data_IF_219706129139
#
_entry.id   IF_219706129139
#
_cell.length_a   1.000
_cell.length_b   1.000
_cell.length_c   1.000
_cell.angle_alpha   90.00
_cell.angle_beta   90.00
_cell.angle_gamma   90.00
#
_symmetry.space_group_name_H-M   'P 1'
#
loop_
_entity.id
_entity.type
_entity.pdbx_description
1 polymer ?
#
# COMPACT_ATOMS: atom_id res chain seq x y z
N UNK A 1 -12.09 30.03 -68.49
CA UNK A 1 -12.26 30.19 -66.76
C UNK A 1 -12.26 28.44 -66.29
N UNK A 2 -10.85 28.85 -65.45
CA UNK A 2 -10.36 27.52 -65.01
C UNK A 2 -10.82 27.43 -63.47
N UNK A 3 -11.77 26.32 -62.74
CA UNK A 3 -11.70 26.45 -61.33
C UNK A 3 -10.66 26.08 -60.82
N UNK A 4 -10.47 26.41 -60.26
CA UNK A 4 -8.89 26.00 -58.96
C UNK A 4 -10.33 24.82 -57.65
N UNK A 5 -10.64 23.48 -57.80
CA UNK A 5 -10.49 23.05 -56.53
C UNK A 5 -9.68 23.13 -55.28
N UNK A 6 -10.27 23.17 -53.93
CA UNK A 6 -9.45 23.52 -53.02
C UNK A 6 -8.94 22.01 -52.53
N UNK A 7 -7.76 22.04 -52.15
CA UNK A 7 -7.70 20.35 -51.72
C UNK A 7 -7.66 20.38 -50.34
N UNK A 8 -8.77 19.32 -49.96
CA UNK A 8 -8.98 19.29 -48.63
C UNK A 8 -7.92 18.83 -47.54
N UNK A 9 -7.17 19.12 -46.46
CA UNK A 9 -6.27 18.67 -46.01
C UNK A 9 -7.04 17.48 -44.88
N UNK A 10 -6.82 16.37 -45.21
CA UNK A 10 -7.11 15.42 -44.54
C UNK A 10 -6.20 15.78 -42.97
N UNK A 11 -6.47 16.20 -41.83
CA UNK A 11 -5.89 16.02 -40.90
C UNK A 11 -5.89 14.39 -40.38
N UNK A 12 -4.68 13.85 -40.99
CA UNK A 12 -4.18 12.98 -39.07
C UNK A 12 -4.77 12.96 -38.07
N UNK A 13 -5.41 12.66 -37.37
CA UNK A 13 -5.78 12.48 -36.03
C UNK A 13 -4.59 11.32 -35.76
N UNK A 14 -3.68 11.95 -34.84
CA UNK A 14 -2.89 11.06 -34.31
C UNK A 14 -3.56 10.15 -33.27
N UNK A 15 -3.76 9.01 -33.73
CA UNK A 15 -3.81 7.42 -32.92
C UNK A 15 -2.94 7.77 -31.77
N UNK A 16 -3.60 8.16 -30.70
CA UNK A 16 -2.56 8.07 -29.44
C UNK A 16 -2.54 6.45 -29.11
N UNK A 17 -1.25 6.43 -29.36
CA UNK A 17 -1.14 4.59 -28.82
C UNK A 17 -1.11 4.68 -27.26
N UNK A 18 -2.03 3.41 -26.72
CA UNK A 18 -2.27 3.32 -25.46
C UNK A 18 -1.29 2.75 -24.72
N UNK A 19 -0.14 3.48 -23.94
CA UNK A 19 0.49 2.82 -23.36
C UNK A 19 0.67 2.86 -21.10
N UNK A 20 0.57 1.79 -21.16
CA UNK A 20 0.37 1.52 -19.36
C UNK A 20 1.69 2.45 -18.61
N UNK A 21 2.74 2.86 -19.06
CA UNK A 21 3.44 4.31 -18.53
C UNK A 21 2.53 5.09 -17.64
N UNK A 22 1.61 5.74 -18.75
CA UNK A 22 0.86 6.97 -18.89
C UNK A 22 0.12 6.60 -17.76
N UNK A 23 -0.40 5.21 -16.58
CA UNK A 23 -0.85 4.93 -16.07
C UNK A 23 -0.20 4.36 -14.73
N UNK A 24 0.90 4.60 -14.19
CA UNK A 24 2.00 3.98 -13.19
C UNK A 24 2.50 5.08 -12.74
N UNK A 25 3.06 5.59 -11.66
CA UNK A 25 4.11 6.12 -11.04
C UNK A 25 5.21 5.45 -10.50
N UNK A 26 6.48 5.85 -10.57
CA UNK A 26 7.50 5.03 -10.23
C UNK A 26 8.61 5.93 -9.86
N UNK A 27 8.97 5.38 -8.17
CA UNK A 27 10.51 6.53 -7.54
C UNK A 27 11.17 5.79 -6.80
N UNK A 28 12.26 5.23 -7.38
CA UNK A 28 12.96 4.46 -6.99
C UNK A 28 13.45 5.46 -5.47
N UNK A 29 13.58 4.28 -4.27
CA UNK A 29 14.29 4.74 -3.15
C UNK A 29 15.99 4.37 -2.74
N UNK A 30 15.63 5.07 -1.27
CA UNK A 30 17.24 4.65 -0.60
C UNK A 30 17.55 4.26 0.46
N UNK A 31 15.78 3.66 0.86
CA UNK A 31 15.96 2.86 2.42
C UNK A 31 15.11 1.53 2.16
N UNK A 32 15.05 1.17 3.14
CA UNK A 32 14.42 -0.68 3.08
C UNK A 32 12.76 -0.41 3.35
N UNK A 33 11.99 0.46 2.52
CA UNK A 33 10.50 0.73 2.71
C UNK A 33 10.57 0.50 1.23
N UNK A 34 9.10 0.18 0.94
CA UNK A 34 8.36 0.54 -0.06
C UNK A 34 6.87 0.44 0.15
N UNK A 35 6.37 1.24 -0.71
CA UNK A 35 5.24 2.22 -0.56
C UNK A 35 4.82 1.64 -1.65
N UNK A 36 2.97 1.09 -1.99
CA UNK A 36 2.24 1.46 -2.82
C UNK A 36 0.98 1.82 -2.83
N UNK A 37 0.25 2.86 -3.88
CA UNK A 37 -1.42 3.19 -3.77
C UNK A 37 -1.99 2.26 -4.91
N UNK A 38 -2.58 1.60 -4.43
CA UNK A 38 -3.16 0.63 -5.60
C UNK A 38 -4.58 1.07 -6.15
N UNK A 39 -5.71 1.99 -5.29
CA UNK A 39 -6.63 1.99 -5.59
C UNK A 39 -7.10 3.43 -5.57
N UNK A 40 -6.25 5.16 -5.62
CA UNK A 40 -6.54 6.47 -5.43
C UNK A 40 -6.54 7.05 -7.11
N UNK A 41 -6.10 6.07 -7.86
CA UNK A 41 -6.31 6.76 -9.03
C UNK A 41 -7.49 6.98 -9.85
N UNK A 42 -7.72 8.04 -10.75
CA UNK A 42 -8.57 8.39 -11.07
C UNK A 42 -8.94 8.31 -12.38
N UNK A 43 -8.00 8.13 -13.23
CA UNK A 43 -7.80 8.09 -14.42
C UNK A 43 -8.80 6.66 -15.09
N UNK A 44 -9.58 7.36 -15.99
CA UNK A 44 -10.56 6.47 -16.99
C UNK A 44 -10.46 6.44 -18.50
N UNK A 45 -9.00 5.42 -19.09
CA UNK A 45 -9.22 5.48 -20.02
C UNK A 45 -10.47 4.95 -21.19
N UNK A 46 -10.57 5.62 -22.63
CA UNK A 46 -11.74 4.82 -22.83
C UNK A 46 -11.59 3.55 -24.04
N UNK A 47 -10.17 3.35 -23.81
CA UNK A 47 -9.93 1.90 -24.51
C UNK A 47 -10.47 0.69 -23.06
N UNK A 48 -9.98 1.16 -22.02
CA UNK A 48 -10.31 0.05 -21.28
C UNK A 48 -11.82 0.51 -20.68
N UNK A 49 -12.47 -0.95 -20.97
CA UNK A 49 -13.75 -1.41 -20.20
C UNK A 49 -14.07 -0.83 -19.12
N UNK A 50 -14.97 -0.64 -18.39
CA UNK A 50 -15.30 -0.56 -17.48
C UNK A 50 -15.42 -2.66 -16.36
N UNK A 51 -14.67 -2.60 -15.31
CA UNK A 51 -14.89 -4.22 -14.75
C UNK A 51 -16.07 -4.24 -13.96
N UNK A 52 -16.90 -5.72 -15.19
CA UNK A 52 -18.10 -5.63 -14.74
C UNK A 52 -17.97 -7.59 -14.71
N UNK A 53 -17.11 -7.91 -14.23
CA UNK A 53 -16.44 -9.70 -13.69
C UNK A 53 -17.27 -9.56 -12.21
N UNK A 54 -17.79 -10.65 -11.62
CA UNK A 54 -18.35 -11.30 -10.54
C UNK A 54 -16.93 -10.53 -9.70
N UNK A 55 -17.84 -10.15 -8.36
CA UNK A 55 -17.05 -9.52 -7.41
C UNK A 55 -16.28 -8.60 -7.27
N UNK A 56 -16.20 -7.54 -8.69
CA UNK A 56 -15.37 -6.68 -9.26
C UNK A 56 -15.75 -5.05 -7.97
N UNK A 57 -15.08 -4.78 -7.49
CA UNK A 57 -15.56 -3.67 -6.21
C UNK A 57 -14.39 -2.57 -7.58
N UNK A 58 -15.27 -1.32 -7.20
CA UNK A 58 -15.13 -0.12 -8.36
C UNK A 58 -15.08 1.21 -7.45
N UNK A 59 -15.18 1.09 -6.28
CA UNK A 59 -15.00 1.97 -5.06
C UNK A 59 -13.56 2.42 -5.40
N UNK A 60 -13.29 3.70 -5.31
CA UNK A 60 -11.94 4.53 -5.10
C UNK A 60 -11.64 4.59 -3.62
N UNK A 61 -10.22 4.40 -3.22
CA UNK A 61 -9.73 5.23 -2.19
C UNK A 61 -9.80 6.89 -2.41
N UNK A 62 -10.84 7.06 -2.09
CA UNK A 62 -10.29 8.74 -2.05
C UNK A 62 -9.12 9.28 -1.63
N UNK A 63 -8.32 10.57 -2.30
CA UNK A 63 -6.77 11.31 -1.64
C UNK A 63 -5.54 10.03 -1.29
N UNK A 64 -5.62 9.09 -1.68
CA UNK A 64 -4.65 8.10 -1.11
C UNK A 64 -3.68 8.42 -1.72
N UNK A 65 -3.31 9.20 -3.54
CA UNK A 65 -2.54 9.68 -3.69
C UNK A 65 -2.00 10.66 -3.57
N UNK A 66 -2.54 11.69 -3.02
CA UNK A 66 -2.80 12.90 -2.57
C UNK A 66 -1.73 12.67 -1.14
N UNK A 67 -2.02 11.68 -0.06
CA UNK A 67 -1.85 11.12 1.19
C UNK A 67 -0.56 10.79 0.52
N UNK A 68 -0.25 9.93 -0.34
CA UNK A 68 1.61 9.16 -0.71
C UNK A 68 2.31 9.74 -0.73
N UNK A 69 1.99 11.43 -2.05
CA UNK A 69 2.61 12.05 -2.41
C UNK A 69 3.16 13.05 -1.13
N UNK A 70 2.23 13.57 -0.07
CA UNK A 70 2.87 14.14 1.03
C UNK A 70 3.66 13.59 1.83
N UNK A 71 3.10 11.82 1.91
CA UNK A 71 4.08 11.29 2.68
C UNK A 71 5.96 11.68 2.54
N UNK A 72 5.77 11.19 1.13
CA UNK A 72 7.17 11.53 0.07
C UNK A 72 7.66 12.51 0.40
N UNK A 73 7.22 13.19 0.06
CA UNK A 73 7.59 14.98 -0.06
C UNK A 73 7.88 15.42 1.78
N UNK A 74 7.39 14.44 2.82
CA UNK A 74 7.83 14.68 3.94
C UNK A 74 9.20 13.71 4.23
N UNK A 75 9.55 12.60 3.91
CA UNK A 75 10.84 11.87 3.90
C UNK A 75 12.07 12.84 3.35
N UNK A 76 11.23 12.80 2.42
CA UNK A 76 12.67 13.99 1.60
C UNK A 76 12.94 14.73 1.85
N UNK A 77 12.25 15.61 3.02
CA UNK A 77 13.17 16.58 3.93
C UNK A 77 14.57 15.93 4.97
N UNK A 78 14.07 14.78 5.35
CA UNK A 78 15.13 14.12 6.15
C UNK A 78 16.42 13.52 4.73
N UNK A 79 16.06 13.47 3.54
CA UNK A 79 16.57 12.62 2.32
C UNK A 79 16.34 11.31 2.26
N UNK A 80 15.63 10.97 3.24
CA UNK A 80 15.11 9.12 3.05
C UNK A 80 14.16 9.26 1.80
N UNK A 81 14.61 8.38 1.47
CA UNK A 81 13.34 8.16 -0.54
C UNK A 81 12.73 6.40 -0.36
N UNK A 82 11.59 6.54 -0.15
CA UNK A 82 11.28 4.47 0.15
C UNK A 82 11.38 5.15 -1.86
N UNK A 83 11.06 3.39 -2.00
CA UNK A 83 10.33 2.95 -3.17
C UNK A 83 8.52 3.60 -3.47
N UNK A 84 8.39 4.57 -4.25
CA UNK A 84 7.48 4.56 -4.57
C UNK A 84 6.45 4.42 -5.39
N UNK A 85 5.59 3.82 -5.63
CA UNK A 85 4.76 2.88 -6.78
C UNK A 85 3.12 3.13 -6.71
N UNK A 86 2.62 4.07 -7.44
CA UNK A 86 1.16 4.25 -7.84
C UNK A 86 0.38 4.07 -9.27
N UNK A 87 -0.83 3.33 -8.43
CA UNK A 87 -1.27 3.01 -10.05
C UNK A 87 -2.49 4.32 -10.05
N UNK A 88 -2.61 4.48 -11.23
CA UNK A 88 -2.75 6.14 -11.59
C UNK A 88 -4.89 6.16 -12.10
N UNK A 89 -4.55 4.44 -12.70
CA UNK A 89 -6.08 4.29 -13.03
C UNK A 89 -7.40 3.79 -12.15
N UNK A 90 -8.01 4.21 -12.45
CA UNK A 90 -9.77 4.07 -11.82
C UNK A 90 -9.72 2.72 -11.26
N UNK A 91 -9.97 1.95 -10.29
CA UNK A 91 -10.34 0.72 -9.97
C UNK A 91 -11.76 0.33 -10.32
N UNK A 92 -12.73 1.08 -11.50
CA UNK A 92 -13.26 0.31 -12.48
C UNK A 92 -13.31 -0.17 -13.81
N UNK A 93 -11.65 0.63 -13.85
CA UNK A 93 -11.05 -0.31 -15.27
C UNK A 93 -9.97 -1.27 -14.48
N UNK A 94 -9.27 -0.79 -13.89
CA UNK A 94 -7.99 -2.37 -13.03
C UNK A 94 -8.07 -2.14 -11.51
N UNK A 95 -8.09 -2.83 -10.70
CA UNK A 95 -8.06 -3.39 -9.63
C UNK A 95 -6.72 -3.68 -9.04
N UNK A 96 -5.94 -2.83 -8.57
CA UNK A 96 -4.52 -3.49 -8.32
C UNK A 96 -4.28 -4.24 -7.40
N UNK A 97 -4.94 -4.02 -6.57
CA UNK A 97 -5.26 -5.01 -5.58
C UNK A 97 -6.13 -6.83 -5.65
N UNK A 98 -5.82 -6.92 -6.89
CA UNK A 98 -6.54 -8.49 -7.40
C UNK A 98 -5.43 -8.85 -8.29
N UNK A 99 -5.61 -10.56 -8.05
CA UNK A 99 -4.92 -11.46 -8.80
C UNK A 99 -5.50 -10.55 -10.72
N UNK A 100 -4.31 -10.92 -11.80
CA UNK A 100 -3.99 -10.06 -12.43
C UNK A 100 -5.48 -10.46 -13.54
N UNK A 101 -6.05 -11.44 -13.49
CA UNK A 101 -7.21 -12.08 -14.29
C UNK A 101 -8.59 -11.23 -13.82
N UNK A 102 -8.54 -11.25 -12.51
CA UNK A 102 -9.23 -10.89 -12.00
C UNK A 102 -9.55 -9.08 -11.51
N UNK A 103 -8.16 -8.47 -11.74
CA UNK A 103 -7.88 -7.18 -11.55
C UNK A 103 -8.84 -6.84 -13.03
N UNK A 104 -8.24 -7.04 -14.28
CA UNK A 104 -8.74 -7.00 -15.36
C UNK A 104 -9.63 -7.01 -15.94
N UNK A 105 -10.71 -8.17 -15.75
CA UNK A 105 -11.71 -8.85 -16.11
C UNK A 105 -11.54 -9.54 -17.43
N UNK A 106 -10.20 -9.70 -17.58
CA UNK A 106 -9.59 -10.12 -19.08
C UNK A 106 -9.40 -9.10 -20.04
N UNK A 107 -8.92 -8.02 -19.35
CA UNK A 107 -9.05 -7.07 -20.52
C UNK A 107 -7.64 -6.90 -20.63
N UNK A 108 -7.10 -7.13 -21.63
CA UNK A 108 -5.33 -6.92 -22.12
C UNK A 108 -4.85 -5.59 -21.70
N UNK A 109 -5.05 -4.72 -21.66
CA UNK A 109 -4.80 -3.25 -22.11
C UNK A 109 -4.49 -3.25 -20.53
N UNK A 110 -5.47 -3.18 -19.10
CA UNK A 110 -6.02 -3.48 -18.56
C UNK A 110 -4.87 -3.99 -17.27
N UNK A 111 -4.69 -5.52 -18.27
CA UNK A 111 -3.40 -6.41 -17.78
C UNK A 111 -1.88 -5.92 -17.81
N UNK A 112 -1.74 -4.74 -18.85
CA UNK A 112 -0.43 -4.22 -19.19
C UNK A 112 -0.19 -3.29 -18.11
N UNK A 113 -1.30 -2.64 -17.63
CA UNK A 113 -0.78 -1.40 -16.41
C UNK A 113 -0.67 -2.76 -15.28
N UNK A 114 -1.69 -3.38 -15.02
CA UNK A 114 -1.31 -4.38 -13.69
C UNK A 114 0.31 -4.69 -13.86
N UNK A 115 0.88 -5.39 -15.16
CA UNK A 115 2.34 -6.38 -15.18
C UNK A 115 2.97 -5.30 -14.65
N UNK A 116 3.10 -4.02 -15.18
CA UNK A 116 4.13 -2.41 -14.39
C UNK A 116 4.23 -2.12 -13.21
N UNK A 117 2.68 -1.84 -13.04
CA UNK A 117 2.73 -1.81 -11.54
C UNK A 117 3.36 -2.64 -10.34
N UNK A 118 2.91 -4.08 -10.91
CA UNK A 118 3.06 -5.27 -9.59
C UNK A 118 4.72 -5.70 -10.01
N UNK A 119 5.67 -5.39 -11.40
CA UNK A 119 6.23 -5.36 -11.90
C UNK A 119 7.47 -3.95 -10.86
N UNK A 120 6.91 -3.12 -11.07
CA UNK A 120 7.75 -2.38 -10.10
C UNK A 120 8.26 -2.56 -8.84
N UNK A 121 6.58 -2.71 -8.05
CA UNK A 121 6.69 -3.57 -6.80
C UNK A 121 7.90 -4.76 -6.49
N UNK A 122 7.64 -5.96 -7.44
CA UNK A 122 8.76 -6.73 -6.97
C UNK A 122 10.14 -6.22 -7.39
N UNK A 123 10.05 -5.48 -8.48
CA UNK A 123 11.57 -5.01 -8.33
C UNK A 123 11.95 -4.12 -7.25
N UNK A 124 11.36 -3.88 -6.74
CA UNK A 124 11.45 -2.91 -5.48
C UNK A 124 12.03 -3.63 -4.08
N UNK A 125 10.89 -4.55 -4.17
CA UNK A 125 11.47 -5.72 -3.24
C UNK A 125 12.48 -6.52 -3.55
N UNK A 126 12.99 -6.82 -4.51
CA UNK A 126 14.14 -7.37 -4.74
C UNK A 126 15.00 -6.97 -4.68
N UNK A 127 15.23 -5.17 -5.02
CA UNK A 127 16.32 -4.44 -4.52
C UNK A 127 16.21 -3.90 -3.24
N UNK A 128 15.77 -3.97 -2.06
CA UNK A 128 15.34 -3.87 -0.79
C UNK A 128 16.19 -5.11 -0.42
N UNK A 129 15.96 -6.37 -0.85
CA UNK A 129 16.79 -7.35 -0.48
C UNK A 129 17.78 -7.88 -0.68
N UNK A 130 17.90 -7.13 -1.98
CA UNK A 130 19.75 -7.84 -2.28
C UNK A 130 20.41 -6.23 -1.61
N UNK A 131 20.05 -4.99 -1.11
CA UNK A 131 20.92 -4.13 -0.51
C UNK A 131 20.82 -3.93 0.93
N UNK A 132 19.62 -4.17 1.97
CA UNK A 132 19.28 -4.10 2.72
C UNK A 132 19.22 -5.45 3.42
N UNK A 133 18.79 -6.75 3.05
CA UNK A 133 18.86 -7.98 3.71
C UNK A 133 17.36 -8.14 4.20
N UNK A 134 16.93 -7.10 4.47
CA UNK A 134 15.17 -7.40 5.34
C UNK A 134 14.49 -5.71 4.89
N UNK A 135 13.32 -5.64 5.22
CA UNK A 135 12.62 -4.15 4.91
C UNK A 135 11.00 -4.32 4.87
N UNK A 136 10.39 -3.36 4.92
CA UNK A 136 9.36 -3.09 5.01
C UNK A 136 8.15 -2.87 3.63
N UNK A 137 7.27 -3.36 3.64
CA UNK A 137 6.08 -3.34 2.00
C UNK A 137 5.29 -2.76 3.02
N UNK A 138 4.30 -1.60 2.16
CA UNK A 138 3.20 -0.40 3.07
C UNK A 138 2.55 -0.48 1.65
N UNK A 139 1.14 -1.50 1.56
CA UNK A 139 0.33 -1.04 0.97
C UNK A 139 -0.69 0.14 1.45
N UNK A 140 -0.80 1.43 0.95
CA UNK A 140 -1.41 2.25 1.58
C UNK A 140 -3.04 2.37 0.60
N UNK A 141 -3.84 2.09 1.37
CA UNK A 141 -5.06 2.23 1.08
C UNK A 141 -6.28 3.17 1.80
N UNK A 142 -7.04 3.09 1.75
CA UNK A 142 -8.42 4.44 2.55
C UNK A 142 -9.53 3.90 2.62
N UNK A 143 -10.58 3.71 3.50
CA UNK A 143 -11.10 3.11 3.75
C UNK A 143 -12.53 4.11 3.98
N UNK A 144 -13.57 4.00 4.66
CA UNK A 144 -15.29 4.87 4.14
C UNK A 144 -15.97 4.30 5.92
N UNK A 145 -15.35 3.42 6.60
CA UNK A 145 -15.76 2.75 8.06
C UNK A 145 -16.20 3.86 8.49
N UNK A 146 -17.33 3.36 9.13
CA UNK A 146 -18.12 4.66 10.10
C UNK A 146 -16.72 5.59 11.65
N UNK A 147 -15.99 3.93 12.21
CA UNK A 147 -15.27 4.40 13.13
C UNK A 147 -13.46 5.03 12.21
N UNK A 148 -13.57 6.08 12.37
CA UNK A 148 -12.49 6.75 12.40
C UNK A 148 -10.71 6.37 13.16
N UNK A 149 -10.76 5.41 12.66
CA UNK A 149 -9.18 5.23 12.54
C UNK A 149 -8.24 4.25 11.70
N UNK A 150 -6.81 4.27 11.92
CA UNK A 150 -6.15 3.62 10.77
C UNK A 150 -6.30 2.11 11.06
N UNK A 151 -6.90 0.97 10.09
CA UNK A 151 -6.61 -0.43 10.55
C UNK A 151 -5.27 -0.96 9.65
N UNK A 152 -4.49 -1.58 10.24
CA UNK A 152 -3.19 -2.38 9.80
C UNK A 152 -3.42 -3.78 9.36
N UNK A 153 -3.43 -4.32 8.52
CA UNK A 153 -3.73 -5.57 8.01
C UNK A 153 -2.31 -6.32 7.93
N UNK A 154 -2.09 -7.44 8.74
CA UNK A 154 -1.41 -8.20 9.17
C UNK A 154 -1.52 -10.31 8.24
N UNK A 155 -3.01 -9.61 7.04
CA UNK A 155 -3.24 -11.33 7.26
C UNK A 155 -4.24 -12.20 8.25
N UNK A 156 -4.18 -11.24 9.32
CA UNK A 156 -4.58 -11.98 10.47
C UNK A 156 -6.17 -11.41 10.99
N UNK A 157 -7.09 -12.32 10.94
CA UNK A 157 -8.49 -11.32 11.14
C UNK A 157 -8.88 -11.24 12.48
N UNK A 158 -9.79 -10.18 12.56
CA UNK A 158 -10.24 -9.88 13.69
C UNK A 158 -10.68 -10.60 14.86
N UNK A 159 -11.27 -11.90 14.78
CA UNK A 159 -10.99 -13.45 15.50
C UNK A 159 -9.72 -14.12 15.90
N UNK A 160 -8.57 -13.93 14.81
CA UNK A 160 -7.11 -14.29 15.41
C UNK A 160 -6.80 -13.29 16.22
N UNK A 161 -6.75 -12.17 15.72
CA UNK A 161 -6.46 -10.80 16.62
C UNK A 161 -6.81 -10.92 17.79
N UNK A 162 -8.11 -11.40 18.65
CA UNK A 162 -9.02 -11.60 19.06
C UNK A 162 -8.36 -13.19 20.47
N UNK A 163 -7.39 -14.19 19.80
CA UNK A 163 -7.17 -15.16 20.50
C UNK A 163 -5.82 -14.86 21.81
N UNK A 164 -5.89 -15.41 22.39
CA UNK A 164 -4.62 -15.31 23.54
C UNK A 164 -3.26 -15.06 23.14
N UNK A 165 -2.32 -14.46 23.36
CA UNK A 165 -1.55 -13.95 23.45
C UNK A 165 -0.54 -15.53 23.46
N UNK A 166 -0.60 -16.53 23.73
CA UNK A 166 0.41 -17.44 23.48
C UNK A 166 -0.13 -18.63 22.13
N UNK A 167 -1.73 -18.32 21.83
CA UNK A 167 -2.23 -18.82 20.30
C UNK A 167 -1.44 -17.93 19.70
N UNK A 168 -1.76 -16.53 19.42
CA UNK A 168 -0.93 -15.72 18.25
C UNK A 168 0.60 -15.80 18.45
N UNK A 169 1.45 -16.42 19.61
CA UNK A 169 2.74 -16.58 18.90
C UNK A 169 2.50 -18.11 18.66
N UNK A 170 1.80 -18.72 18.56
CA UNK A 170 2.40 -19.86 17.95
C UNK A 170 3.41 -20.17 16.52
N UNK A 171 3.44 -20.99 16.27
CA UNK A 171 4.08 -21.21 14.74
C UNK A 171 2.96 -20.97 13.97
N UNK A 172 1.87 -21.80 13.92
CA UNK A 172 0.64 -21.61 13.26
C UNK A 172 0.21 -20.41 12.83
N UNK A 173 -0.11 -19.29 13.60
CA UNK A 173 -0.52 -17.85 13.37
C UNK A 173 0.60 -17.39 13.25
N UNK A 174 1.98 -17.34 13.68
CA UNK A 174 3.22 -16.39 12.79
C UNK A 174 3.04 -17.24 11.20
N UNK A 175 3.07 -18.43 10.74
CA UNK A 175 2.93 -19.01 9.49
C UNK A 175 2.40 -18.10 8.40
N UNK A 176 0.54 -17.74 9.04
CA UNK A 176 0.00 -17.18 7.99
C UNK A 176 -0.05 -15.18 8.22
N UNK A 177 1.06 -14.87 9.19
CA UNK A 177 0.85 -13.38 8.84
C UNK A 177 1.80 -12.73 7.90
N UNK A 178 1.59 -11.72 7.57
CA UNK A 178 2.57 -10.99 6.92
C UNK A 178 3.82 -10.61 6.96
N UNK A 179 4.31 -10.47 8.35
CA UNK A 179 5.38 -10.79 9.54
C UNK A 179 5.87 -11.16 9.84
N UNK A 180 6.23 -12.59 9.27
CA UNK A 180 6.85 -13.60 9.94
C UNK A 180 8.41 -13.51 9.63
N UNK A 181 8.82 -12.70 9.11
CA UNK A 181 10.45 -12.52 8.72
C UNK A 181 10.63 -11.46 10.01
N UNK A 182 10.09 -10.73 10.37
CA UNK A 182 9.98 -9.69 11.37
C UNK A 182 9.65 -10.66 12.53
N UNK A 183 8.80 -11.60 13.07
CA UNK A 183 8.80 -12.31 14.32
C UNK A 183 10.35 -13.10 14.54
N UNK A 184 10.65 -13.92 13.55
CA UNK A 184 11.76 -14.52 13.45
C UNK A 184 13.30 -13.82 13.39
N UNK A 185 13.09 -12.52 13.51
CA UNK A 185 14.67 -11.50 13.04
C UNK A 185 14.76 -10.31 13.50
N UNK A 186 13.74 -9.97 14.59
CA UNK A 186 13.58 -8.53 15.38
C UNK A 186 14.68 -8.44 16.04
N UNK A 187 14.97 -7.02 16.20
CA UNK A 187 16.36 -6.95 17.15
C UNK A 187 15.91 -6.60 18.59
N UNK A 188 14.52 -6.49 18.28
CA UNK A 188 13.76 -5.87 19.77
C UNK A 188 13.75 -6.95 20.58
N UNK A 189 13.65 -8.24 20.07
CA UNK A 189 13.35 -9.33 20.95
C UNK A 189 11.71 -9.27 21.12
N UNK A 190 10.93 -8.62 20.36
CA UNK A 190 9.23 -8.72 20.85
C UNK A 190 8.78 -9.75 20.25
N UNK A 191 8.00 -10.61 21.06
CA UNK A 191 6.91 -11.50 20.42
C UNK A 191 6.16 -11.12 19.50
N UNK A 192 5.70 -12.30 18.76
CA UNK A 192 4.07 -11.72 17.74
C UNK A 192 3.18 -11.16 18.09
N UNK A 193 2.81 -10.94 19.32
CA UNK A 193 1.68 -10.21 19.62
C UNK A 193 2.50 -8.80 20.37
N UNK A 194 3.56 -8.81 20.44
CA UNK A 194 3.97 -7.64 21.23
C UNK A 194 4.16 -6.76 19.62
N UNK A 195 4.64 -7.10 18.39
CA UNK A 195 4.65 -6.78 17.17
C UNK A 195 3.79 -6.39 16.64
N UNK A 196 2.23 -6.76 17.20
CA UNK A 196 1.21 -6.38 16.21
C UNK A 196 0.47 -5.37 17.60
N UNK A 197 0.21 -5.81 18.22
CA UNK A 197 -0.42 -4.93 19.58
C UNK A 197 0.31 -4.81 20.45
N UNK A 198 1.25 -4.66 20.71
CA UNK A 198 2.48 -4.06 21.87
C UNK A 198 2.67 -2.49 21.80
N UNK A 199 3.11 -2.05 22.56
CA UNK A 199 3.49 -0.46 23.10
C UNK A 199 4.77 0.03 22.06
N UNK A 200 5.43 -0.95 21.62
CA UNK A 200 6.43 -0.56 20.27
C UNK A 200 5.41 -1.28 19.15
N UNK A 201 4.46 -1.57 18.95
CA UNK A 201 3.63 -1.99 17.28
C UNK A 201 3.74 -1.10 16.77
N UNK A 202 3.71 -1.35 15.34
CA UNK A 202 3.59 -0.08 14.47
C UNK A 202 2.28 0.82 14.77
N UNK A 203 1.42 0.22 14.78
CA UNK A 203 -0.31 0.94 15.03
C UNK A 203 -0.23 1.88 16.86
N UNK A 204 0.82 1.43 17.38
CA UNK A 204 1.12 1.88 18.79
C UNK A 204 1.69 3.43 18.91
N UNK A 205 2.95 3.14 17.84
CA UNK A 205 3.38 4.00 17.24
C UNK A 205 2.63 5.53 16.51
N UNK A 206 2.00 4.99 15.52
CA UNK A 206 0.67 5.84 15.45
C UNK A 206 -0.06 6.76 15.96
N UNK A 207 -0.68 5.59 17.13
CA UNK A 207 -1.91 6.18 18.49
C UNK A 207 -1.09 7.03 19.39
N UNK A 208 0.43 6.45 19.04
CA UNK A 208 1.44 8.17 20.21
C UNK A 208 1.13 9.62 19.33
N UNK A 209 1.31 9.55 18.19
CA UNK A 209 1.20 10.75 17.51
C UNK A 209 0.19 11.28 16.86
N UNK A 210 -0.96 10.77 17.62
CA UNK A 210 -2.54 10.84 17.71
C UNK A 210 -3.46 10.93 16.30
N UNK A 211 -3.00 9.42 15.64
CA UNK A 211 -3.65 8.65 15.18
C UNK A 211 -3.92 7.25 15.36
N UNK A 212 -5.38 7.49 15.88
CA UNK A 212 -5.77 5.81 16.27
C UNK A 212 -5.78 5.03 15.23
N UNK A 213 -5.16 3.90 15.88
CA UNK A 213 -4.87 2.53 14.91
C UNK A 213 -5.42 1.61 15.86
N UNK A 214 -5.62 0.66 14.71
CA UNK A 214 -5.96 -0.84 15.37
C UNK A 214 -5.35 -2.21 14.04
N UNK A 215 -4.47 -3.12 15.04
CA UNK A 215 -4.15 -3.39 16.27
C UNK A 215 -3.20 -2.22 16.63
N UNK A 216 -2.76 -1.89 18.32
CA UNK A 216 -2.49 -1.22 19.10
C UNK A 216 -2.41 -1.35 20.09
N UNK A 217 -1.68 -0.87 21.19
CA UNK A 217 -1.61 -1.45 22.59
C UNK A 217 -3.06 -0.64 22.97
N UNK A 218 -3.82 0.72 22.87
CA UNK A 218 -4.69 1.24 23.10
C UNK A 218 -6.12 0.56 22.47
N UNK A 219 -6.33 -0.30 21.03
CA UNK A 219 -7.19 -0.42 20.38
C UNK A 219 -6.37 -2.19 19.87
N UNK A 220 -6.43 -2.74 20.67
CA UNK A 220 -5.39 -4.12 20.70
C UNK A 220 -6.67 -4.87 19.67
N UNK A 221 -7.54 -5.22 19.42
CA UNK A 221 -8.48 -6.07 18.43
C UNK A 221 -9.64 -5.48 17.82
N UNK A 222 -10.09 -5.37 16.77
CA UNK A 222 -11.31 -4.92 16.32
C UNK A 222 -11.99 -5.56 16.81
N UNK A 223 -13.29 -5.14 17.14
CA UNK A 223 -14.60 -5.39 17.73
C UNK A 223 -15.51 -5.90 16.67
N UNK A 224 -15.71 -7.40 17.17
CA UNK A 224 -16.50 -8.56 15.68
C UNK A 224 -17.97 -7.09 15.00
N UNK A 225 -18.50 -6.42 15.43
CA UNK A 225 -19.06 -5.56 14.25
C UNK A 225 -18.69 -4.28 13.78
N UNK A 226 -16.99 -4.12 13.98
CA UNK A 226 -16.39 -3.23 13.20
C UNK A 226 -16.04 -3.72 11.74
N UNK A 227 -16.37 -3.17 10.82
CA UNK A 227 -15.34 -3.11 9.35
C UNK A 227 -13.97 -3.62 9.71
N UNK A 228 -13.09 -4.57 9.12
CA UNK A 228 -11.44 -4.57 9.58
C UNK A 228 -10.99 -5.38 8.32
N UNK A 229 -10.54 -4.15 7.75
CA UNK A 229 -9.34 -5.13 6.65
C UNK A 229 -7.66 -5.66 7.10
N UNK A 230 -7.94 -6.91 7.12
CA UNK A 230 -6.83 -7.42 7.56
C UNK A 230 -5.68 -7.87 6.53
N UNK A 231 -5.77 -7.26 5.63
CA UNK A 231 -4.52 -7.38 4.10
C UNK A 231 -5.58 -7.93 2.87
N UNK A 232 -4.72 -7.63 1.94
CA UNK A 232 -5.25 -8.35 0.74
C UNK A 232 -4.48 -8.47 -0.25
N UNK A 233 -4.00 -8.79 -1.80
CA UNK A 233 -3.53 -9.37 -2.88
C UNK A 233 -2.29 -8.99 -2.15
N UNK A 234 -1.97 -7.71 -2.60
CA UNK A 234 -0.74 -6.91 -2.42
C UNK A 234 0.27 -7.55 -1.15
N UNK A 235 -0.66 -7.78 -0.20
CA UNK A 235 -0.13 -8.07 1.47
C UNK A 235 0.41 -9.13 0.85
N UNK A 236 -0.91 -10.24 0.48
CA UNK A 236 -0.35 -11.62 0.74
C UNK A 236 0.96 -11.75 -0.18
N UNK A 237 1.25 -10.93 -1.87
CA UNK A 237 1.78 -11.59 -2.28
C UNK A 237 3.56 -10.72 -2.06
N UNK A 238 3.44 -9.66 -1.54
CA UNK A 238 4.90 -8.59 -1.40
C UNK A 238 5.25 -8.70 0.04
N UNK A 239 4.88 -9.94 1.14
CA UNK A 239 5.37 -9.96 2.30
C UNK A 239 5.84 -10.99 2.21
N UNK A 240 6.78 -11.21 3.83
CA UNK A 240 7.07 -12.90 4.45
C UNK A 240 6.03 -13.81 4.38
N UNK A 241 5.00 -12.94 4.19
CA UNK A 241 3.35 -14.45 4.13
C UNK A 241 4.29 -15.61 3.18
N UNK A 242 4.44 -14.67 1.82
CA UNK A 242 5.11 -15.69 0.90
C UNK A 242 6.62 -16.24 0.91
N UNK A 243 6.85 -16.19 1.97
CA UNK A 243 8.80 -16.32 2.12
C UNK A 243 9.41 -15.17 2.00
N UNK A 244 10.79 -14.92 2.33
CA UNK A 244 11.81 -14.04 1.71
C UNK A 244 11.48 -13.04 3.05
N UNK A 245 12.49 -11.84 2.80
CA UNK A 245 13.12 -10.91 3.95
C UNK A 245 12.14 -9.67 4.32
N UNK A 246 11.09 -9.52 3.39
CA UNK A 246 10.27 -8.63 3.07
C UNK A 246 9.26 -8.73 3.91
N UNK A 247 9.13 -7.92 5.25
CA UNK A 247 7.71 -7.73 5.56
C UNK A 247 6.67 -6.70 5.25
N UNK A 248 5.21 -7.39 5.27
CA UNK A 248 4.49 -6.46 4.60
C UNK A 248 2.95 -6.07 5.37
N UNK A 249 2.34 -4.49 5.73
CA UNK A 249 1.21 -4.22 6.00
C UNK A 249 0.47 -3.59 5.32
N UNK A 250 -0.86 -3.79 5.25
CA UNK A 250 -1.94 -3.08 4.64
C UNK A 250 -2.26 -2.19 5.81
N UNK A 251 -1.99 -0.54 5.10
CA UNK A 251 -2.39 0.56 5.72
C UNK A 251 -3.95 1.01 5.54
N UNK A 252 -4.90 1.26 6.08
CA UNK A 252 -6.19 1.12 5.23
C UNK A 252 -6.42 2.35 6.46
N UNK A 253 -6.60 4.16 6.00
CA UNK A 253 -6.18 4.93 6.42
C UNK A 253 -7.75 5.51 6.23
N UNK A 254 -8.49 6.03 7.25
CA UNK A 254 -9.53 6.95 7.78
C UNK A 254 -9.90 7.88 6.80
N UNK A 255 -11.07 8.27 5.92
CA UNK A 255 -11.05 9.79 5.15
C UNK A 255 -11.60 10.59 6.16
N UNK A 256 -12.03 11.22 7.30
CA UNK A 256 -12.35 12.41 7.81
C UNK A 256 -11.19 12.68 9.13
N UNK A 257 -10.20 13.57 9.15
CA UNK A 257 -8.96 13.25 10.56
C UNK A 257 -7.97 13.13 9.81
N UNK A 258 -7.82 12.53 8.75
CA UNK A 258 -6.43 11.86 8.08
C UNK A 258 -6.10 12.52 6.44
N UNK A 259 -6.80 12.05 5.66
CA UNK A 259 -6.64 12.13 4.22
C UNK A 259 -7.67 13.25 3.72
N UNK A 260 -8.62 13.44 4.31
CA UNK A 260 -9.41 14.37 3.44
C UNK A 260 -9.05 16.09 2.95
N UNK A 261 -8.58 16.89 3.81
CA UNK A 261 -7.97 17.68 3.42
C UNK A 261 -6.14 17.58 3.20
N UNK A 262 -5.52 18.45 3.18
CA UNK A 262 -4.51 19.14 2.58
C UNK A 262 -3.76 18.60 3.93
N UNK A 263 -4.29 19.35 4.94
CA UNK A 263 -3.77 19.67 6.07
C UNK A 263 -3.91 18.01 6.75
N UNK A 264 -5.00 17.37 7.19
CA UNK A 264 -5.01 16.28 7.24
C UNK A 264 -3.45 15.20 7.30
N UNK A 265 -3.54 15.41 5.52
CA UNK A 265 -2.99 14.51 4.34
C UNK A 265 -1.24 15.16 5.28
N UNK A 266 -0.96 15.93 5.24
CA UNK A 266 0.42 16.65 5.78
C UNK A 266 0.46 16.26 7.23
N UNK A 267 -0.36 16.23 8.25
CA UNK A 267 -0.24 16.13 9.74
C UNK A 267 0.21 14.82 10.01
N UNK A 268 -0.97 13.74 8.87
CA UNK A 268 -0.46 12.23 9.14
C UNK A 268 0.82 12.15 8.59
N UNK A 269 1.00 12.86 7.34
CA UNK A 269 3.12 12.16 6.78
C UNK A 269 3.75 12.46 7.88
N UNK A 270 3.66 13.56 8.48
CA UNK A 270 4.49 13.76 9.24
C UNK A 270 4.78 12.37 10.51
N UNK A 271 3.60 12.37 10.91
CA UNK A 271 3.14 11.29 12.21
C UNK A 271 3.65 10.05 11.58
N UNK A 272 3.43 9.55 10.29
CA UNK A 272 3.64 8.30 9.33
C UNK A 272 4.96 7.93 9.57
N UNK A 273 5.98 9.34 8.95
CA UNK A 273 7.73 9.13 8.75
C UNK A 273 7.88 8.72 10.41
N UNK A 274 7.55 9.80 10.77
CA UNK A 274 8.20 9.26 12.47
C UNK A 274 8.05 8.29 12.82
N UNK A 275 6.72 7.39 13.15
CA UNK A 275 6.25 5.98 13.30
C UNK A 275 7.17 5.05 12.62
N UNK A 276 7.41 5.20 11.10
CA UNK A 276 7.58 4.44 10.08
C UNK A 276 9.17 3.81 10.64
N UNK A 277 10.16 5.18 10.47
CA UNK A 277 11.27 5.80 10.90
C UNK A 277 11.54 4.71 12.26
N UNK A 278 10.95 5.05 13.56
CA UNK A 278 10.93 4.60 14.69
C UNK A 278 10.68 2.72 14.50
N UNK A 279 9.90 2.70 14.22
CA UNK A 279 9.95 1.12 13.91
C UNK A 279 10.74 0.41 13.29
N UNK A 280 10.89 0.86 12.23
CA UNK A 280 12.24 0.58 11.33
C UNK A 280 13.74 0.27 12.40
N UNK A 281 13.50 1.06 13.36
CA UNK A 281 15.05 1.28 14.13
C UNK A 281 14.45 0.73 15.24
N UNK A 282 13.68 0.51 15.85
CA UNK A 282 13.05 -0.31 16.87
C UNK A 282 13.53 -1.54 16.48
N UNK A 283 12.78 -2.36 15.41
CA UNK A 283 12.84 -3.93 15.04
C UNK A 283 13.44 -4.28 14.07
N UNK A 284 14.16 -3.89 13.25
CA UNK A 284 14.63 -4.46 11.76
C UNK A 284 16.16 -3.54 11.72
N UNK A 285 16.36 -2.28 12.20
CA UNK A 285 17.53 -1.92 12.13
C UNK A 285 18.45 -0.84 13.39
N UNK A 286 19.68 -0.59 14.03
CA UNK A 286 19.56 -0.12 15.08
C UNK A 286 19.45 1.39 14.69
N UNK A 287 19.54 1.43 13.36
CA UNK A 287 20.29 3.01 12.48
C UNK A 287 19.52 2.76 10.91
N UNK A 288 18.25 3.09 10.69
CA UNK A 288 17.81 3.37 9.21
C UNK A 288 18.79 3.71 8.73
N UNK A 289 19.33 2.51 7.80
CA UNK A 289 20.28 2.50 6.56
C UNK A 289 20.27 2.96 5.59
N UNK A 290 20.86 3.93 4.84
CA UNK A 290 20.33 4.67 3.81
C UNK A 290 21.53 4.83 2.23
N UNK A 291 21.21 4.90 0.99
CA UNK A 291 21.88 4.55 0.30
C UNK A 291 22.65 6.03 -0.37
#
# INVERSE_FOLDING_TARGET
IISCQEEGSIKTEEVAFFKAADYVDFEAGNIPLVISVPHGGNLKPSIIPNRTCNNAVNVLDEFTIELGNAIMVEFAKSGLKPYFIVNKIHRSKMDANRKRIDASCGNLDAQAVWDLFHGHIQNSIKEVDTKFKKGLFVDLHGHGNPKQRIELGYLLYDDELALPNETINSSELIAVSSIQNLVKNNISGSSHTDLLKGDMAYGSFLEQKGFPSVPSAADPVPLQMDNYFSGGYNTANYSSYMGGAIDGIQLECNRSGLRETQAEREAFAVAFVSATVLFLETHYFKELPKL
#
